data_IF_528726132049
#
_entry.id   IF_528726132049
#
_cell.length_a   1.000
_cell.length_b   1.000
_cell.length_c   1.000
_cell.angle_alpha   90.00
_cell.angle_beta   90.00
_cell.angle_gamma   90.00
#
_symmetry.space_group_name_H-M   'P 1'
#
loop_
_entity.id
_entity.type
_entity.pdbx_description
1 polymer ?
#
# COMPACT_ATOMS: atom_id res chain seq x y z
N UNK A 1 -49.43 -8.51 88.46
CA UNK A 1 -47.97 -8.21 88.44
C UNK A 1 -47.23 -9.25 87.94
N UNK A 2 -47.22 -9.50 86.68
CA UNK A 2 -46.50 -10.64 85.97
C UNK A 2 -45.25 -10.14 85.20
N UNK A 3 -44.08 -10.20 86.02
CA UNK A 3 -42.60 -9.85 84.95
C UNK A 3 -42.40 -10.39 84.09
N UNK A 4 -41.92 -9.72 82.92
CA UNK A 4 -41.98 -10.18 81.46
C UNK A 4 -40.34 -10.50 81.22
N UNK A 5 -39.55 -11.23 81.68
CA UNK A 5 -37.60 -10.74 81.16
C UNK A 5 -37.74 -11.14 80.00
N UNK A 6 -37.28 -10.53 79.11
CA UNK A 6 -36.37 -10.90 77.85
C UNK A 6 -35.14 -11.20 77.61
N UNK A 7 -35.20 -12.30 77.81
CA UNK A 7 -34.00 -12.83 76.99
C UNK A 7 -33.15 -12.50 75.82
N UNK A 8 -32.43 -11.31 75.91
CA UNK A 8 -31.79 -11.17 74.60
C UNK A 8 -30.43 -12.21 74.41
N UNK A 9 -30.64 -13.18 73.40
CA UNK A 9 -29.69 -13.54 72.90
C UNK A 9 -28.70 -12.85 71.78
N UNK A 10 -27.30 -13.59 71.97
CA UNK A 10 -26.60 -12.63 70.99
C UNK A 10 -27.27 -13.24 69.86
N UNK A 11 -27.30 -13.15 68.70
CA UNK A 11 -27.13 -13.11 67.76
C UNK A 11 -25.87 -13.41 66.87
N UNK A 12 -24.83 -14.54 67.05
CA UNK A 12 -23.49 -14.63 66.43
C UNK A 12 -23.73 -14.48 64.61
N UNK A 13 -23.55 -13.43 63.73
CA UNK A 13 -23.58 -13.87 63.01
C UNK A 13 -22.47 -14.32 62.33
N UNK A 14 -22.76 -15.52 61.83
CA UNK A 14 -21.36 -16.80 61.11
C UNK A 14 -21.02 -15.92 60.21
N UNK A 15 -19.68 -15.21 60.06
CA UNK A 15 -19.63 -14.98 58.57
C UNK A 15 -19.39 -16.00 57.68
N UNK A 16 -20.36 -15.93 56.55
CA UNK A 16 -20.33 -16.97 55.57
C UNK A 16 -19.27 -16.37 54.50
N UNK A 17 -17.96 -16.92 54.49
CA UNK A 17 -16.92 -16.32 53.56
C UNK A 17 -17.32 -17.20 51.84
N UNK A 18 -18.34 -16.56 51.06
CA UNK A 18 -18.66 -16.68 50.20
C UNK A 18 -17.52 -16.82 48.91
N UNK A 19 -16.45 -18.00 48.71
CA UNK A 19 -15.80 -18.20 48.30
C UNK A 19 -16.05 -18.67 46.52
N UNK A 20 -15.99 -17.62 45.86
CA UNK A 20 -16.36 -17.33 44.89
C UNK A 20 -15.14 -18.36 43.99
N UNK A 21 -15.47 -19.59 44.22
CA UNK A 21 -15.31 -19.97 42.81
C UNK A 21 -15.20 -19.40 41.16
N UNK A 22 -14.13 -18.85 40.97
CA UNK A 22 -13.99 -18.56 39.37
C UNK A 22 -13.76 -19.48 39.24
N UNK A 23 -14.15 -20.09 37.75
CA UNK A 23 -13.66 -21.02 36.68
C UNK A 23 -13.59 -20.09 35.37
N UNK A 24 -11.63 -20.74 35.10
CA UNK A 24 -11.54 -19.82 34.16
C UNK A 24 -12.48 -20.24 32.68
N UNK A 25 -12.57 -19.78 31.96
CA UNK A 25 -14.00 -19.29 31.47
C UNK A 25 -13.33 -19.25 29.45
N UNK A 26 -13.76 -19.81 28.28
CA UNK A 26 -13.22 -19.98 27.29
C UNK A 26 -12.91 -18.28 26.44
N UNK A 27 -13.74 -17.56 27.30
CA UNK A 27 -13.49 -16.13 26.98
C UNK A 27 -12.17 -15.59 27.23
N UNK A 28 -11.31 -16.39 28.35
CA UNK A 28 -9.72 -15.57 29.18
C UNK A 28 -8.88 -15.81 28.05
N UNK A 29 -8.33 -14.62 27.08
CA UNK A 29 -7.85 -14.46 26.40
C UNK A 29 -6.00 -14.06 26.70
N UNK A 30 -6.30 -14.06 28.02
CA UNK A 30 -4.80 -13.66 28.28
C UNK A 30 -3.92 -14.51 28.88
N UNK A 31 -2.71 -14.66 28.84
CA UNK A 31 -1.87 -15.95 29.46
C UNK A 31 -0.81 -15.63 29.52
N UNK A 32 0.07 -16.74 30.07
CA UNK A 32 1.46 -16.24 30.47
C UNK A 32 2.12 -15.82 32.00
N UNK A 33 3.05 -15.24 31.97
CA UNK A 33 3.80 -14.99 33.25
C UNK A 33 4.04 -13.46 33.56
N UNK A 34 3.93 -12.25 34.21
CA UNK A 34 4.88 -11.10 34.16
C UNK A 34 5.82 -11.84 35.45
N UNK A 35 6.84 -10.95 35.80
CA UNK A 35 7.95 -11.09 36.89
C UNK A 35 7.95 -9.77 37.40
N UNK A 36 7.82 -9.38 38.86
CA UNK A 36 8.46 -8.51 39.75
C UNK A 36 10.04 -8.68 40.41
N UNK A 37 11.06 -8.13 40.95
CA UNK A 37 12.00 -8.57 41.44
C UNK A 37 11.59 -8.70 43.15
N UNK A 38 10.77 -8.21 43.37
CA UNK A 38 10.18 -7.82 44.81
C UNK A 38 9.15 -9.00 44.86
N UNK A 39 8.47 -9.14 43.90
CA UNK A 39 6.85 -10.27 44.72
C UNK A 39 7.09 -11.43 43.70
N UNK A 40 8.31 -11.95 43.02
CA UNK A 40 8.09 -13.10 42.06
C UNK A 40 7.18 -12.97 40.66
N UNK A 41 6.65 -14.45 40.65
CA UNK A 41 5.84 -14.55 39.65
C UNK A 41 4.55 -14.08 39.51
N UNK A 42 3.95 -13.00 38.49
CA UNK A 42 2.49 -12.73 38.14
C UNK A 42 1.83 -13.97 37.35
N UNK A 43 1.18 -14.70 37.46
CA UNK A 43 0.13 -15.73 36.88
C UNK A 43 -1.17 -14.96 36.20
N UNK A 44 -1.15 -15.11 35.01
CA UNK A 44 -2.09 -14.32 33.96
C UNK A 44 -3.66 -15.62 34.02
N UNK A 45 -2.94 -16.34 34.41
CA UNK A 45 -4.08 -17.26 33.88
C UNK A 45 -4.02 -18.79 34.38
N UNK A 46 -5.08 -18.94 35.40
CA UNK A 46 -4.73 -20.16 35.80
C UNK A 46 -7.03 -21.11 35.54
N UNK A 47 -6.14 -22.32 36.39
CA UNK A 47 -7.61 -22.87 36.03
C UNK A 47 -9.10 -22.22 36.46
N UNK A 48 -8.95 -21.46 37.03
CA UNK A 48 -10.03 -20.52 37.73
C UNK A 48 -10.21 -19.37 37.45
N UNK A 49 -9.42 -18.84 36.53
CA UNK A 49 -8.99 -17.38 36.62
C UNK A 49 -8.40 -16.69 35.60
N UNK A 50 -8.70 -15.33 35.02
CA UNK A 50 -7.89 -14.95 34.05
C UNK A 50 -8.35 -13.94 33.62
N UNK A 51 -6.96 -12.98 32.71
CA UNK A 51 -7.12 -11.85 32.48
C UNK A 51 -7.73 -11.96 30.78
N UNK A 52 -8.67 -10.87 30.62
CA UNK A 52 -9.03 -11.16 28.96
C UNK A 52 -9.08 -9.43 28.98
N UNK A 53 -8.57 -9.15 27.57
CA UNK A 53 -9.05 -8.26 26.64
C UNK A 53 -10.37 -8.31 25.76
N UNK A 54 -10.82 -7.44 25.96
CA UNK A 54 -11.97 -6.96 24.84
C UNK A 54 -11.62 -6.84 23.57
N UNK A 55 -11.58 -6.96 22.53
CA UNK A 55 -10.90 -6.21 21.49
C UNK A 55 -12.03 -5.51 20.73
N UNK A 56 -12.83 -5.33 20.79
CA UNK A 56 -13.65 -4.19 20.51
C UNK A 56 -13.71 -2.51 21.06
N UNK A 57 -13.43 -2.32 22.88
CA UNK A 57 -13.02 -1.69 23.43
C UNK A 57 -11.40 -1.19 24.04
N UNK A 58 -10.65 -2.50 24.20
CA UNK A 58 -9.57 -2.64 24.49
C UNK A 58 -9.68 -3.00 26.08
N UNK A 59 -10.69 -2.97 26.67
CA UNK A 59 -10.80 -3.14 28.02
C UNK A 59 -10.22 -4.09 28.58
N UNK A 60 -9.35 -3.84 29.87
CA UNK A 60 -9.18 -5.76 30.73
C UNK A 60 -10.20 -5.52 31.21
N UNK A 61 -10.22 -7.27 31.76
CA UNK A 61 -10.91 -7.46 32.89
C UNK A 61 -10.83 -8.61 33.58
N UNK A 62 -10.90 -9.61 34.68
CA UNK A 62 -10.68 -10.28 35.14
C UNK A 62 -9.48 -10.06 36.54
N UNK A 63 -8.83 -11.32 36.58
CA UNK A 63 -7.80 -11.52 37.73
C UNK A 63 -6.22 -11.66 37.68
N UNK A 64 -5.62 -11.72 37.37
CA UNK A 64 -3.94 -12.02 37.56
C UNK A 64 -3.73 -12.58 39.14
N UNK A 65 -2.97 -13.59 39.53
CA UNK A 65 -2.58 -14.00 40.82
C UNK A 65 -0.62 -14.08 40.91
N UNK A 66 -0.65 -13.62 42.13
CA UNK A 66 0.93 -13.50 42.54
C UNK A 66 1.01 -14.17 44.15
N UNK A 67 1.52 -15.65 44.21
CA UNK A 67 1.95 -16.17 45.46
C UNK A 67 2.39 -15.20 46.58
N UNK A 68 2.96 -14.48 46.11
CA UNK A 68 3.27 -13.04 47.36
C UNK A 68 2.49 -12.31 47.85
N UNK A 69 1.69 -11.85 46.63
CA UNK A 69 0.48 -10.87 46.95
C UNK A 69 -0.79 -10.73 47.25
N UNK A 70 -1.10 -12.29 46.12
CA UNK A 70 -2.59 -12.26 46.28
C UNK A 70 -3.25 -12.08 44.67
N UNK A 71 -4.20 -11.41 44.68
CA UNK A 71 -5.08 -10.90 43.35
C UNK A 71 -4.81 -9.37 42.79
N UNK A 72 -4.51 -9.62 41.97
CA UNK A 72 -4.21 -8.31 40.76
C UNK A 72 -5.75 -8.18 39.92
N UNK A 73 -6.29 -7.14 40.18
CA UNK A 73 -7.58 -6.61 39.67
C UNK A 73 -7.46 -6.22 38.21
N UNK A 74 -7.68 -6.59 36.90
CA UNK A 74 -7.11 -5.42 35.94
C UNK A 74 -8.77 -4.33 35.44
N UNK A 75 -9.92 -4.33 36.27
CA UNK A 75 -11.03 -3.81 35.80
C UNK A 75 -11.21 -3.21 37.40
N UNK A 76 -10.50 -2.62 37.77
CA UNK A 76 -10.47 -2.03 39.83
C UNK A 76 -11.54 -0.69 39.15
N UNK A 77 -12.65 -0.38 39.91
CA UNK A 77 -13.41 0.07 40.31
C UNK A 77 -12.19 1.71 40.61
N UNK A 78 -12.41 2.77 40.10
CA UNK A 78 -11.53 4.30 41.20
C UNK A 78 -12.04 4.57 42.28
N UNK A 79 -11.83 5.33 43.31
CA UNK A 79 -10.64 6.44 42.29
C UNK A 79 -9.66 6.19 42.00
N UNK A 80 -9.04 6.60 41.09
CA UNK A 80 -7.57 6.31 40.29
C UNK A 80 -6.49 7.10 41.38
N UNK A 81 -5.19 6.83 41.73
CA UNK A 81 -4.20 7.54 42.16
C UNK A 81 -4.03 8.97 41.36
N UNK A 82 -3.86 8.67 40.33
CA UNK A 82 -3.43 9.84 39.17
C UNK A 82 -3.98 9.32 37.98
N UNK A 83 -4.13 10.44 37.12
CA UNK A 83 -3.96 10.25 35.25
C UNK A 83 -3.12 9.26 35.19
N UNK A 84 -3.86 8.39 34.29
CA UNK A 84 -5.29 8.26 33.79
C UNK A 84 -6.04 8.00 33.92
N UNK A 85 -7.27 8.14 34.53
CA UNK A 85 -8.61 8.00 35.27
C UNK A 85 -9.62 6.91 34.55
N UNK A 86 -8.70 5.37 34.23
CA UNK A 86 -8.95 4.13 34.05
C UNK A 86 -8.57 3.36 33.83
N UNK A 87 -9.31 1.87 34.24
CA UNK A 87 -8.68 0.58 34.67
C UNK A 87 -7.33 0.00 33.91
N UNK A 88 -6.78 -0.95 33.52
CA UNK A 88 -6.10 -1.66 32.40
C UNK A 88 -7.02 -1.45 30.94
N UNK A 89 -6.36 -0.87 29.92
CA UNK A 89 -6.87 -0.68 28.61
C UNK A 89 -5.73 -0.64 27.38
N UNK A 90 -5.94 -1.51 26.66
CA UNK A 90 -4.92 -1.66 25.61
C UNK A 90 -5.50 -0.13 24.30
N UNK A 91 -4.57 0.16 24.22
CA UNK A 91 -4.82 1.39 23.17
C UNK A 91 -4.83 1.22 21.69
N UNK A 92 -5.47 0.24 20.97
CA UNK A 92 -5.45 0.14 19.63
C UNK A 92 -5.43 0.97 18.27
N UNK A 93 -4.65 1.12 17.19
CA UNK A 93 -4.94 2.04 16.55
C UNK A 93 -6.13 2.66 15.86
N UNK A 94 -6.34 3.70 15.95
CA UNK A 94 -7.69 4.15 15.55
C UNK A 94 -8.37 5.43 16.81
N UNK A 95 -9.49 5.86 16.14
CA UNK A 95 -9.78 7.42 16.92
C UNK A 95 -11.67 6.49 17.83
N UNK A 96 -11.56 6.61 19.20
CA UNK A 96 -12.94 6.14 20.09
C UNK A 96 -12.93 5.11 20.72
N UNK A 97 -11.91 4.65 21.34
CA UNK A 97 -11.83 3.91 22.56
C UNK A 97 -11.92 4.54 23.94
N UNK A 98 -12.38 3.79 25.00
CA UNK A 98 -12.26 4.13 26.24
C UNK A 98 -11.06 4.28 26.89
N UNK A 99 -9.84 3.88 26.09
CA UNK A 99 -8.39 4.61 26.25
C UNK A 99 -7.62 5.39 26.23
N UNK A 100 -6.52 6.25 26.58
CA UNK A 100 -5.82 7.44 26.15
C UNK A 100 -6.16 7.92 24.71
N UNK A 101 -6.62 6.85 24.01
CA UNK A 101 -7.12 7.27 22.39
C UNK A 101 -5.72 7.12 21.58
N UNK A 102 -4.90 7.01 21.94
CA UNK A 102 -3.52 7.82 21.11
C UNK A 102 -2.97 6.66 20.13
N UNK A 103 -3.78 5.39 19.93
CA UNK A 103 -3.38 4.82 19.15
C UNK A 103 -2.45 3.64 18.70
N UNK A 104 -1.90 3.49 20.18
CA UNK A 104 0.00 2.95 20.04
C UNK A 104 0.35 2.04 20.41
N UNK A 105 -0.73 1.09 20.39
CA UNK A 105 -0.41 -0.70 21.07
C UNK A 105 0.02 -0.53 22.34
N UNK A 106 -0.27 0.10 23.31
CA UNK A 106 0.51 0.34 24.24
C UNK A 106 -1.09 0.30 25.27
N UNK A 107 -0.70 -0.16 26.68
CA UNK A 107 -1.86 -0.81 27.85
C UNK A 107 -1.32 0.36 28.83
N UNK A 108 -2.51 1.02 28.48
CA UNK A 108 -2.41 1.96 29.69
C UNK A 108 -3.20 1.56 30.94
N UNK A 109 -3.65 2.69 32.05
CA UNK A 109 -4.24 2.59 33.16
C UNK A 109 -3.45 2.11 34.15
N UNK A 110 -4.99 1.65 34.97
CA UNK A 110 -4.47 1.11 36.44
C UNK A 110 -4.54 -0.48 36.45
N UNK A 111 -4.29 -1.46 37.21
CA UNK A 111 -4.37 -2.73 38.07
C UNK A 111 -4.06 -2.40 39.15
N UNK A 112 -4.60 -3.34 40.04
CA UNK A 112 -4.78 -3.17 41.53
C UNK A 112 -4.80 -4.65 42.28
N UNK A 113 -3.65 -4.47 43.05
CA UNK A 113 -3.26 -5.73 43.75
C UNK A 113 -4.70 -5.53 45.14
N UNK A 114 -5.10 -6.59 45.51
CA UNK A 114 -5.82 -6.93 46.55
C UNK A 114 -5.70 -8.15 47.49
N UNK A 115 -5.10 -7.40 48.67
CA UNK A 115 -4.70 -7.87 50.21
C UNK A 115 -5.90 -8.95 50.66
N UNK A 116 -6.93 -8.77 50.38
CA UNK A 116 -8.15 -9.71 51.33
C UNK A 116 -8.07 -10.52 52.46
N UNK A 117 -7.51 -9.46 53.51
CA UNK A 117 -7.06 -9.41 54.74
C UNK A 117 -6.01 -10.05 55.16
N UNK A 118 -4.94 -10.23 54.43
CA UNK A 118 -3.56 -10.51 54.55
C UNK A 118 -2.23 -10.23 53.56
N UNK A 119 -2.21 -9.13 52.66
CA UNK A 119 -1.29 -8.91 52.45
C UNK A 119 -0.74 -7.05 51.80
N UNK A 120 -0.39 -6.75 50.73
CA UNK A 120 -0.64 -5.05 50.44
C UNK A 120 -1.36 -4.94 49.40
N UNK A 121 -2.15 -3.86 49.42
CA UNK A 121 -3.27 -3.61 48.79
C UNK A 121 -2.29 -1.96 48.10
N UNK A 122 -2.75 -2.01 46.61
CA UNK A 122 -2.12 -0.79 45.62
C UNK A 122 -1.96 -0.93 44.33
N UNK A 123 -1.56 0.14 43.99
CA UNK A 123 -1.89 0.53 42.37
C UNK A 123 -1.27 -0.07 41.25
N UNK A 124 -1.11 -0.85 40.12
CA UNK A 124 -0.12 -0.65 39.34
C UNK A 124 -0.31 -0.29 38.39
N UNK A 125 0.54 0.98 37.95
CA UNK A 125 0.52 1.91 36.63
C UNK A 125 1.06 0.80 35.51
N UNK A 126 0.24 0.76 34.32
CA UNK A 126 0.82 0.09 33.19
C UNK A 126 1.70 0.63 32.17
N UNK A 127 1.42 2.25 32.00
CA UNK A 127 2.30 3.22 31.40
C UNK A 127 2.57 4.58 32.43
N UNK A 128 4.20 5.44 31.95
CA UNK A 128 3.72 6.33 32.34
C UNK A 128 4.82 7.26 31.45
N UNK A 129 5.30 7.71 31.70
CA UNK A 129 6.01 8.79 30.79
C UNK A 129 7.27 8.49 29.80
N UNK A 130 8.21 7.04 30.62
CA UNK A 130 9.24 6.83 29.71
C UNK A 130 9.24 5.14 30.38
N UNK A 131 8.38 4.78 30.53
CA UNK A 131 7.67 2.90 30.63
C UNK A 131 6.38 2.71 30.17
N UNK A 132 6.29 1.56 29.75
CA UNK A 132 4.89 1.30 29.72
C UNK A 132 4.87 -0.52 29.48
N UNK A 133 3.64 -1.06 29.22
CA UNK A 133 3.07 -2.38 28.85
C UNK A 133 2.59 -2.34 27.32
N UNK A 134 3.35 -2.68 26.32
CA UNK A 134 3.19 -2.80 24.53
C UNK A 134 2.63 -4.05 24.03
N UNK A 135 1.86 -4.28 23.08
CA UNK A 135 1.07 -4.83 22.70
C UNK A 135 1.77 -5.45 20.79
N UNK A 136 2.25 -6.78 20.53
CA UNK A 136 2.34 -7.54 19.48
C UNK A 136 1.74 -7.80 18.69
N UNK A 137 1.44 -6.91 17.65
CA UNK A 137 0.00 -7.50 16.69
C UNK A 137 0.74 -8.92 16.36
N UNK A 138 1.29 -9.13 15.82
CA UNK A 138 1.58 -10.30 15.06
C UNK A 138 1.68 -11.81 15.98
N UNK A 139 2.27 -11.63 17.04
CA UNK A 139 2.77 -12.85 17.97
C UNK A 139 1.67 -12.37 19.37
N UNK A 140 0.69 -11.58 19.57
CA UNK A 140 0.55 -11.28 20.75
C UNK A 140 0.40 -11.04 21.67
N UNK A 141 1.94 -11.03 21.93
CA UNK A 141 2.79 -10.65 23.24
C UNK A 141 2.48 -9.41 23.83
N UNK A 142 2.47 -9.51 24.81
CA UNK A 142 2.66 -8.29 25.83
C UNK A 142 4.10 -8.49 26.23
N UNK A 143 4.69 -6.88 26.05
CA UNK A 143 6.05 -6.80 26.45
C UNK A 143 6.61 -5.29 27.25
N UNK A 144 7.31 -5.26 27.72
CA UNK A 144 7.67 -3.88 28.29
C UNK A 144 7.30 -3.76 29.95
N UNK A 145 7.49 -2.92 30.49
CA UNK A 145 7.40 -2.90 31.96
C UNK A 145 5.96 -1.91 32.41
N UNK A 146 5.80 -2.66 33.73
CA UNK A 146 4.78 -1.53 34.53
C UNK A 146 5.39 -1.45 35.81
N UNK A 147 4.95 -0.41 36.78
CA UNK A 147 5.73 -0.01 38.08
C UNK A 147 4.16 0.37 38.68
N UNK A 148 4.48 0.06 40.16
CA UNK A 148 3.72 0.01 41.38
C UNK A 148 4.49 0.92 42.33
N UNK A 149 4.63 1.01 43.90
CA UNK A 149 5.39 1.67 44.74
C UNK A 149 6.34 0.59 44.96
N UNK A 150 6.80 1.09 46.08
CA UNK A 150 8.41 0.52 46.61
C UNK A 150 7.84 -0.95 47.15
N UNK A 151 7.14 -1.32 46.86
CA UNK A 151 6.59 -3.01 47.33
C UNK A 151 6.96 -3.85 46.28
N UNK A 152 5.75 -3.53 45.25
CA UNK A 152 5.61 -4.66 44.37
C UNK A 152 6.99 -3.74 42.93
N UNK A 153 7.50 -2.60 43.08
CA UNK A 153 8.48 -2.39 42.63
C UNK A 153 8.24 -2.42 40.29
N UNK A 154 9.11 -2.58 40.24
CA UNK A 154 9.39 -2.93 38.51
C UNK A 154 8.00 -4.12 38.30
N UNK A 155 7.38 -4.58 37.01
CA UNK A 155 7.29 -5.42 36.83
C UNK A 155 7.56 -5.64 35.08
N UNK A 156 8.27 -6.74 35.05
CA UNK A 156 8.55 -7.05 33.52
C UNK A 156 7.55 -8.30 32.84
N UNK A 157 7.16 -7.58 31.54
CA UNK A 157 5.62 -8.58 30.73
C UNK A 157 6.71 -9.33 30.02
N UNK A 158 7.53 -9.44 29.98
CA UNK A 158 8.27 -10.32 28.77
C UNK A 158 10.40 -10.32 29.38
N UNK A 159 10.67 -11.37 29.51
CA UNK A 159 12.05 -12.24 29.66
C UNK A 159 12.14 -13.07 28.79
N UNK A 160 13.72 -13.54 28.45
CA UNK A 160 13.87 -14.61 27.61
C UNK A 160 13.04 -16.15 27.63
N UNK A 161 12.80 -16.28 28.91
CA UNK A 161 11.84 -17.63 28.84
C UNK A 161 10.54 -17.81 29.66
N UNK A 162 9.85 -16.28 29.79
CA UNK A 162 8.84 -16.12 29.95
C UNK A 162 8.27 -14.63 29.67
N UNK A 163 6.27 -14.57 29.59
CA UNK A 163 5.99 -13.54 28.56
C UNK A 163 4.45 -13.90 28.83
N UNK A 164 4.06 -12.95 28.96
CA UNK A 164 2.41 -12.34 28.97
C UNK A 164 2.63 -12.65 27.25
N UNK A 165 0.69 -13.30 26.96
CA UNK A 165 0.60 -13.31 25.70
C UNK A 165 -0.93 -13.25 25.86
N UNK A 166 -1.82 -12.36 24.93
CA UNK A 166 -3.03 -12.58 24.27
C UNK A 166 -2.88 -13.51 23.02
N UNK A 167 -4.30 -14.37 22.98
CA UNK A 167 -4.98 -14.48 22.07
C UNK A 167 -6.13 -13.82 21.41
N UNK A 168 -6.10 -12.62 22.10
CA UNK A 168 -7.00 -11.35 21.71
C UNK A 168 -6.38 -11.20 19.90
N UNK A 169 -7.52 -11.68 18.85
CA UNK A 169 -7.10 -10.74 17.60
C UNK A 169 -7.43 -9.77 17.12
N UNK A 170 -6.64 -9.04 17.28
CA UNK A 170 -6.79 -7.27 17.25
C UNK A 170 -7.33 -6.82 15.47
N UNK A 171 -7.62 -5.87 15.39
CA UNK A 171 -7.95 -5.63 14.22
C UNK A 171 -7.16 -4.71 13.22
N UNK A 172 -6.48 -5.40 12.71
CA UNK A 172 -4.95 -4.06 11.69
C UNK A 172 -5.45 -2.70 11.87
N UNK A 173 -4.68 -2.04 11.30
CA UNK A 173 -4.61 -0.35 11.45
C UNK A 173 -4.37 -0.28 9.68
N UNK A 174 -5.08 0.75 9.05
CA UNK A 174 -5.32 1.57 7.74
C UNK A 174 -5.42 2.38 7.59
N UNK A 175 -4.94 3.16 6.66
CA UNK A 175 -5.03 4.70 6.85
C UNK A 175 -4.84 5.53 5.34
N UNK A 176 -5.46 6.10 4.81
CA UNK A 176 -5.55 6.45 3.09
C UNK A 176 -4.15 7.16 3.04
N UNK A 177 -3.57 7.23 1.86
CA UNK A 177 -2.23 7.17 1.58
C UNK A 177 -2.40 8.37 0.07
N UNK A 178 -3.81 8.89 -0.44
CA UNK A 178 -4.46 9.46 -1.65
C UNK A 178 -4.45 8.95 -2.72
N UNK A 179 -4.62 9.23 -4.02
CA UNK A 179 -4.43 8.75 -5.48
C UNK A 179 -3.22 9.35 -5.93
N UNK A 180 -2.91 8.47 -7.50
CA UNK A 180 -2.36 8.54 -8.32
C UNK A 180 -3.20 8.33 -9.54
N UNK A 181 -2.87 9.00 -10.98
CA UNK A 181 -4.14 9.06 -11.90
C UNK A 181 -3.12 8.68 -12.98
N UNK A 182 -3.67 7.20 -13.88
CA UNK A 182 -3.38 7.09 -15.43
C UNK A 182 -4.64 8.10 -16.26
N UNK A 183 -3.86 8.92 -17.17
CA UNK A 183 -4.55 9.94 -18.05
C UNK A 183 -4.19 9.44 -19.28
N UNK A 184 -3.09 9.10 -19.51
CA UNK A 184 -2.60 8.99 -20.98
C UNK A 184 -2.21 7.74 -21.41
N UNK A 185 -2.68 6.68 -20.75
CA UNK A 185 -2.63 5.48 -21.29
C UNK A 185 -3.60 4.83 -21.93
N UNK A 186 -4.90 4.63 -21.71
CA UNK A 186 -6.58 4.79 -22.73
C UNK A 186 -7.04 5.40 -22.82
N UNK A 187 -7.63 5.68 -24.47
CA UNK A 187 -8.21 6.00 -24.77
C UNK A 187 -10.13 6.30 -23.94
N UNK A 188 -10.20 7.45 -23.97
CA UNK A 188 -11.52 8.11 -23.55
C UNK A 188 -11.61 7.60 -21.87
N UNK A 189 -10.60 7.35 -20.97
CA UNK A 189 -10.38 7.13 -19.81
C UNK A 189 -9.23 7.81 -18.64
N UNK A 190 -9.73 8.27 -17.51
CA UNK A 190 -8.62 8.57 -16.98
C UNK A 190 -8.54 7.20 -14.97
N UNK A 191 -7.97 6.54 -15.15
CA UNK A 191 -8.04 6.07 -13.89
C UNK A 191 -7.36 6.22 -12.47
N UNK A 192 -7.63 6.45 -11.96
CA UNK A 192 -7.07 6.59 -10.66
C UNK A 192 -7.24 5.26 -9.54
N UNK A 193 -5.63 5.69 -8.98
CA UNK A 193 -5.04 4.01 -8.38
C UNK A 193 -5.63 5.10 -7.04
N UNK A 194 -5.88 4.36 -6.31
CA UNK A 194 -6.34 4.70 -4.57
C UNK A 194 -4.97 4.29 -3.92
N UNK A 195 -4.36 4.33 -2.91
CA UNK A 195 -3.24 3.98 -2.17
C UNK A 195 -3.50 4.15 -0.50
N UNK A 196 -3.22 3.60 -0.22
CA UNK A 196 -3.01 3.61 1.69
C UNK A 196 -1.86 2.71 2.17
N UNK A 197 -1.62 2.80 3.32
CA UNK A 197 -1.14 2.21 4.52
C UNK A 197 -1.27 1.50 5.17
N UNK A 198 -0.39 0.07 5.33
CA UNK A 198 -0.97 -0.97 6.10
C UNK A 198 -0.02 -0.91 6.97
N UNK A 199 0.06 -1.05 8.57
CA UNK A 199 0.91 -0.93 9.75
C UNK A 199 1.62 -2.11 10.43
N UNK A 200 0.41 -3.56 10.31
CA UNK A 200 0.49 -4.67 11.70
C UNK A 200 1.15 -5.50 10.36
N UNK A 201 2.25 -5.63 9.43
CA UNK A 201 2.79 -6.53 9.52
C UNK A 201 2.13 -6.92 7.59
N UNK A 202 1.58 -7.86 7.49
CA UNK A 202 1.43 -8.36 5.55
C UNK A 202 -0.15 -8.14 6.15
N UNK A 203 -0.47 -7.55 5.03
CA UNK A 203 -2.27 -7.34 4.47
C UNK A 203 -2.42 -8.59 3.99
N UNK A 204 -3.76 -9.05 4.02
CA UNK A 204 -3.97 -10.57 3.43
C UNK A 204 -5.08 -9.73 2.32
N UNK A 205 -6.28 -9.65 2.36
CA UNK A 205 -6.89 -8.66 1.68
C UNK A 205 -7.39 -7.12 1.65
N UNK A 206 -8.13 -6.59 1.01
CA UNK A 206 -8.92 -5.28 1.09
C UNK A 206 -10.43 -5.28 1.01
N UNK A 207 -11.17 -4.30 1.42
CA UNK A 207 -12.29 -3.70 0.62
C UNK A 207 -12.38 -2.50 0.76
N UNK A 208 -12.58 -2.03 -1.14
CA UNK A 208 -13.13 0.06 -0.91
C UNK A 208 -14.25 -0.26 -1.77
N UNK A 209 -14.71 0.94 -0.53
CA UNK A 209 -16.38 1.98 -0.98
C UNK A 209 -15.85 2.86 -1.66
N UNK A 210 -16.54 3.28 -2.80
CA UNK A 210 -16.40 4.80 -4.00
C UNK A 210 -17.82 5.51 -3.61
N UNK A 211 -17.72 6.57 -3.36
CA UNK A 211 -19.44 7.10 -3.52
C UNK A 211 -19.21 8.92 -3.74
N UNK A 212 -20.02 9.01 -4.96
CA UNK A 212 -20.16 10.74 -5.18
C UNK A 212 -21.34 11.22 -4.51
N UNK A 213 -22.14 10.51 -3.36
CA UNK A 213 -23.16 10.88 -2.71
C UNK A 213 -22.89 11.68 -1.64
N UNK A 214 -22.13 11.05 -0.62
CA UNK A 214 -21.57 11.74 0.19
C UNK A 214 -20.53 10.69 1.10
N UNK A 215 -20.08 11.29 2.02
CA UNK A 215 -19.21 10.65 3.12
C UNK A 215 -19.98 9.22 3.40
N UNK A 216 -20.72 9.53 3.61
CA UNK A 216 -21.55 8.35 4.67
C UNK A 216 -21.87 7.14 3.80
N UNK A 217 -21.64 7.15 2.36
CA UNK A 217 -21.68 5.52 1.67
C UNK A 217 -22.87 4.83 1.50
N UNK A 218 -23.89 5.78 1.35
CA UNK A 218 -24.99 5.34 1.07
C UNK A 218 -25.15 4.47 0.04
N UNK A 219 -24.98 4.83 -1.19
CA UNK A 219 -25.10 3.69 -1.99
C UNK A 219 -23.76 4.24 -2.92
N UNK A 220 -22.46 3.30 -2.67
CA UNK A 220 -21.30 3.44 -3.34
C UNK A 220 -21.78 2.92 -4.67
N UNK A 221 -20.98 3.95 -5.63
CA UNK A 221 -20.42 3.91 -7.56
C UNK A 221 -20.17 2.32 -7.61
N UNK A 222 -18.38 2.24 -6.49
CA UNK A 222 -17.75 1.13 -6.36
C UNK A 222 -18.12 0.43 -4.79
N UNK A 223 -18.37 -0.93 -4.69
CA UNK A 223 -18.59 -1.44 -3.63
C UNK A 223 -17.28 -2.76 -4.06
N UNK A 224 -16.33 -2.94 -3.83
CA UNK A 224 -15.48 -3.91 -4.33
C UNK A 224 -15.78 -5.53 -3.52
N UNK A 225 -16.01 -5.44 -2.92
CA UNK A 225 -16.33 -6.29 -2.02
C UNK A 225 -14.91 -6.64 -1.22
N UNK A 226 -14.42 -8.32 -0.85
CA UNK A 226 -13.23 -8.28 -0.43
C UNK A 226 -12.05 -8.69 -1.89
N UNK A 227 -11.31 -8.26 -1.58
CA UNK A 227 -10.45 -8.66 -2.81
C UNK A 227 -9.10 -9.17 -2.43
N UNK A 228 -8.89 -10.52 -2.30
CA UNK A 228 -7.55 -11.41 -1.77
C UNK A 228 -6.48 -11.29 -2.39
N UNK A 229 -6.03 -10.11 -2.14
CA UNK A 229 -4.69 -9.28 -2.55
C UNK A 229 -3.93 -8.81 -1.45
N UNK A 230 -2.66 -9.13 -1.27
CA UNK A 230 -1.85 -7.76 -0.39
C UNK A 230 -1.29 -6.63 -0.49
N UNK A 231 -1.86 -6.35 -2.00
CA UNK A 231 -1.26 -5.15 -1.93
C UNK A 231 -1.85 -3.88 -1.54
N UNK A 232 -1.38 -2.88 -1.24
CA UNK A 232 -1.57 -1.81 -0.67
C UNK A 232 -2.09 -0.55 -1.93
N UNK A 233 -2.51 -0.83 -3.06
CA UNK A 233 -3.32 0.26 -3.72
C UNK A 233 -3.96 -0.86 -4.68
N UNK A 234 -5.08 0.03 -5.41
CA UNK A 234 -6.08 -0.19 -6.52
C UNK A 234 -6.80 0.59 -7.67
N UNK A 235 -5.99 0.46 -8.51
CA UNK A 235 -6.64 0.99 -9.74
C UNK A 235 -8.32 0.99 -9.91
N UNK A 236 -8.76 1.79 -10.21
CA UNK A 236 -10.28 1.69 -10.92
C UNK A 236 -10.48 1.58 -11.94
N UNK A 237 -10.40 0.09 -12.48
CA UNK A 237 -10.23 0.05 -14.30
C UNK A 237 -11.79 -0.16 -14.54
N UNK A 238 -12.03 -1.21 -13.89
CA UNK A 238 -13.62 -1.63 -14.18
C UNK A 238 -15.15 -0.83 -13.98
N UNK A 239 -15.10 0.31 -13.22
CA UNK A 239 -16.16 1.30 -13.12
C UNK A 239 -15.39 2.54 -13.79
N UNK A 240 -16.84 2.95 -14.80
CA UNK A 240 -16.53 4.28 -14.96
C UNK A 240 -17.86 5.06 -14.33
N UNK A 241 -16.32 6.17 -13.91
CA UNK A 241 -16.81 7.58 -13.19
C UNK A 241 -17.31 8.29 -13.95
N UNK A 242 -18.54 9.04 -13.23
CA UNK A 242 -19.29 9.98 -14.54
C UNK A 242 -17.75 11.50 -13.93
N UNK A 243 -17.51 12.34 -15.43
CA UNK A 243 -16.97 13.33 -15.15
C UNK A 243 -17.12 14.61 -14.24
N UNK A 244 -16.23 15.42 -13.82
CA UNK A 244 -16.47 16.66 -12.97
C UNK A 244 -16.93 16.27 -12.11
N UNK A 245 -17.14 14.94 -11.30
CA UNK A 245 -17.10 14.54 -10.19
C UNK A 245 -16.33 14.52 -9.15
N UNK A 246 -17.01 14.91 -8.00
CA UNK A 246 -16.46 14.42 -6.53
C UNK A 246 -16.76 13.27 -6.00
N UNK A 247 -15.58 12.08 -5.80
CA UNK A 247 -15.95 10.89 -4.91
C UNK A 247 -15.05 10.80 -3.41
N UNK A 248 -16.04 10.33 -2.56
CA UNK A 248 -15.45 9.91 -1.25
C UNK A 248 -14.98 8.49 -1.53
N UNK A 249 -13.97 8.33 -1.24
CA UNK A 249 -13.38 6.48 -0.95
C UNK A 249 -13.00 6.31 0.57
N UNK A 250 -13.05 4.99 0.95
CA UNK A 250 -12.18 4.66 1.90
C UNK A 250 -12.05 3.26 1.70
N UNK A 251 -11.24 2.30 2.14
CA UNK A 251 -10.62 0.88 2.77
C UNK A 251 -10.50 0.42 4.07
N UNK A 252 -10.95 -0.83 4.32
CA UNK A 252 -10.27 -1.85 5.09
C UNK A 252 -9.85 -2.95 5.34
N UNK A 253 -8.62 -3.40 5.78
CA UNK A 253 -7.96 -4.53 5.06
C UNK A 253 -7.74 -5.53 6.08
N UNK A 254 -7.48 -6.45 5.86
CA UNK A 254 -7.50 -8.01 6.37
C UNK A 254 -5.93 -7.89 6.95
N UNK A 255 -5.94 -8.82 7.88
CA UNK A 255 -4.69 -9.53 8.54
C UNK A 255 -4.72 -11.39 8.06
N UNK A 256 -3.39 -11.37 7.98
CA UNK A 256 -3.23 -12.73 7.35
C UNK A 256 -3.76 -13.96 9.10
N UNK A 257 -4.35 -13.19 9.64
CA UNK A 257 -5.33 -14.26 10.54
C UNK A 257 -6.71 -14.17 10.65
N UNK A 258 -7.16 -13.52 9.59
CA UNK A 258 -8.27 -13.01 8.93
C UNK A 258 -9.77 -12.43 9.89
N UNK A 259 -8.75 -10.72 10.16
CA UNK A 259 -9.30 -10.32 11.12
C UNK A 259 -9.52 -8.60 10.41
N UNK A 260 -10.89 -8.29 10.43
CA UNK A 260 -10.93 -7.22 9.19
C UNK A 260 -10.52 -6.02 10.24
N UNK A 261 -9.76 -4.71 9.70
CA UNK A 261 -9.50 -3.26 10.30
C UNK A 261 -10.93 -2.76 10.25
N UNK A 262 -10.72 -1.70 11.04
CA UNK A 262 -11.71 -0.47 11.07
C UNK A 262 -11.73 0.09 9.35
N UNK A 263 -12.78 0.57 9.30
CA UNK A 263 -12.68 1.38 7.88
C UNK A 263 -11.49 2.95 8.12
N UNK A 264 -10.73 2.80 7.03
CA UNK A 264 -10.17 4.40 7.06
C UNK A 264 -11.09 5.14 7.41
N UNK A 265 -9.86 6.42 7.67
CA UNK A 265 -10.22 7.87 7.47
C UNK A 265 -10.88 8.01 6.09
N UNK A 266 -11.51 8.68 5.93
CA UNK A 266 -12.12 9.00 4.50
C UNK A 266 -11.32 9.97 3.82
N UNK A 267 -10.84 9.35 2.53
CA UNK A 267 -10.70 10.34 1.63
C UNK A 267 -11.41 10.72 0.77
N UNK A 268 -10.78 11.74 -0.76
CA UNK A 268 -11.58 12.41 -1.78
C UNK A 268 -10.67 12.61 -2.88
N UNK A 269 -11.51 12.12 -4.34
CA UNK A 269 -11.06 13.20 -5.28
C UNK A 269 -11.82 13.60 -6.12
N UNK A 270 -11.37 14.28 -7.80
CA UNK A 270 -12.02 14.77 -8.15
C UNK A 270 -11.59 14.94 -9.63
N UNK A 271 -12.84 13.75 -10.49
CA UNK A 271 -12.59 13.33 -11.92
C UNK A 271 -11.68 14.63 -12.65
N UNK A 272 -11.44 14.15 -13.81
CA UNK A 272 -11.39 15.40 -14.73
C UNK A 272 -12.59 16.34 -15.63
N UNK A 273 -12.13 17.18 -16.01
CA UNK A 273 -13.73 17.66 -16.47
C UNK A 273 -14.78 16.68 -17.90
N UNK A 274 -13.12 15.94 -18.56
CA UNK A 274 -13.84 15.24 -20.02
C UNK A 274 -12.31 14.11 -19.78
N UNK A 275 -11.89 12.92 -20.46
CA UNK A 275 -11.05 12.49 -20.79
C UNK A 275 -9.46 12.94 -21.37
N UNK A 276 -8.58 12.78 -21.09
CA UNK A 276 -7.52 13.31 -21.40
C UNK A 276 -7.56 12.55 -23.16
N UNK A 277 -6.10 13.45 -24.30
CA UNK A 277 -6.59 13.21 -25.03
C UNK A 277 -5.55 11.82 -25.03
N UNK A 278 -5.46 10.99 -26.32
CA UNK A 278 -4.91 9.64 -26.68
C UNK A 278 -3.52 9.62 -27.48
N UNK A 279 -2.16 10.21 -26.72
CA UNK A 279 -0.96 10.38 -27.76
C UNK A 279 -1.02 9.03 -29.11
N UNK A 280 -1.69 8.19 -29.04
CA UNK A 280 -1.54 6.66 -30.04
C UNK A 280 -1.54 7.26 -31.52
N UNK A 281 -0.24 6.76 -31.70
CA UNK A 281 -0.33 6.97 -33.87
C UNK A 281 0.68 5.84 -34.14
N UNK A 282 0.35 5.94 -35.78
CA UNK A 282 1.28 5.32 -36.88
C UNK A 282 1.69 5.74 -37.82
N UNK A 283 2.55 5.05 -38.30
CA UNK A 283 3.55 5.53 -39.31
C UNK A 283 3.49 4.83 -41.02
N UNK A 284 3.87 5.51 -41.89
CA UNK A 284 4.36 4.56 -43.45
C UNK A 284 5.18 5.49 -43.96
N UNK A 285 6.43 4.64 -44.61
CA UNK A 285 6.43 3.16 -44.51
C UNK A 285 6.92 2.51 -43.48
N UNK A 286 6.59 1.00 -42.41
CA UNK A 286 6.91 0.86 -41.12
C UNK A 286 8.24 0.71 -41.29
N UNK A 287 9.19 0.14 -42.06
CA UNK A 287 10.60 -0.49 -42.69
C UNK A 287 11.13 1.13 -43.79
N UNK A 288 11.39 2.07 -43.23
CA UNK A 288 11.82 3.05 -44.03
C UNK A 288 13.29 2.94 -44.61
N UNK A 289 13.67 3.68 -45.27
CA UNK A 289 14.98 3.72 -45.43
C UNK A 289 15.87 4.77 -45.20
N UNK A 290 16.98 5.75 -45.16
CA UNK A 290 17.31 6.50 -44.91
C UNK A 290 17.17 7.51 -45.87
N UNK A 291 16.11 8.69 -45.89
CA UNK A 291 15.96 9.55 -46.96
C UNK A 291 14.81 9.83 -47.13
N UNK A 292 14.07 8.32 -46.80
CA UNK A 292 12.74 8.15 -47.16
C UNK A 292 11.51 8.82 -46.53
N UNK A 293 10.29 9.40 -47.17
CA UNK A 293 10.03 10.17 -46.30
C UNK A 293 8.85 9.00 -45.54
N UNK A 294 8.64 9.59 -44.17
CA UNK A 294 8.16 8.31 -43.23
C UNK A 294 6.84 9.96 -42.81
N UNK A 295 5.77 9.18 -42.95
CA UNK A 295 4.61 9.47 -42.63
C UNK A 295 4.16 8.89 -41.56
N UNK A 296 3.08 10.39 -40.64
CA UNK A 296 3.24 9.78 -39.40
C UNK A 296 1.53 10.26 -39.13
N UNK A 297 0.80 9.05 -38.77
CA UNK A 297 -0.32 9.82 -38.28
C UNK A 297 -1.24 9.44 -36.99
N UNK A 298 -1.57 10.50 -36.62
CA UNK A 298 -1.95 10.60 -34.82
C UNK A 298 -3.29 10.06 -34.84
N UNK A 299 -3.88 8.99 -34.04
CA UNK A 299 -5.16 8.24 -33.98
C UNK A 299 -6.17 9.56 -33.98
N UNK A 300 -6.17 10.32 -33.00
CA UNK A 300 -6.83 11.29 -33.13
C UNK A 300 -6.62 12.46 -34.14
N UNK A 301 -7.57 13.45 -34.47
CA UNK A 301 -7.78 14.17 -35.18
C UNK A 301 -8.16 15.99 -34.46
N UNK A 302 -7.36 16.96 -34.88
CA UNK A 302 -8.31 18.34 -34.85
C UNK A 302 -7.67 18.71 -33.13
N UNK A 303 -6.36 18.18 -32.69
CA UNK A 303 -5.91 18.93 -31.42
C UNK A 303 -4.33 19.15 -31.63
N UNK A 304 -4.00 20.03 -30.83
CA UNK A 304 -2.48 20.62 -30.67
C UNK A 304 -1.81 19.45 -30.86
N UNK A 305 -0.51 19.44 -32.23
CA UNK A 305 0.22 18.62 -31.91
C UNK A 305 1.80 19.00 -31.53
N UNK A 306 2.58 17.97 -31.26
CA UNK A 306 4.08 18.30 -30.57
C UNK A 306 5.20 16.94 -30.96
N UNK A 307 5.61 16.31 -32.39
CA UNK A 307 6.24 15.98 -32.72
C UNK A 307 7.84 16.02 -32.26
N UNK A 308 8.41 15.09 -31.60
CA UNK A 308 9.95 15.84 -31.06
C UNK A 308 10.32 14.27 -31.40
N UNK A 309 12.03 14.05 -32.11
CA UNK A 309 12.88 13.60 -32.36
C UNK A 309 13.63 13.40 -31.44
N UNK A 310 13.61 12.76 -30.32
CA UNK A 310 14.54 12.37 -29.71
C UNK A 310 15.69 11.55 -28.94
N UNK A 311 15.97 10.86 -30.11
CA UNK A 311 16.93 10.17 -30.16
C UNK A 311 16.86 10.36 -31.92
N UNK A 312 18.88 10.07 -32.81
CA UNK A 312 18.60 10.17 -34.19
C UNK A 312 18.83 11.62 -34.51
N UNK A 313 18.77 11.91 -35.66
CA UNK A 313 18.82 12.77 -36.62
C UNK A 313 17.97 13.13 -37.72
N UNK A 314 16.85 13.32 -37.63
CA UNK A 314 15.26 13.89 -39.04
C UNK A 314 15.19 15.19 -39.53
N UNK A 315 14.50 15.13 -40.65
CA UNK A 315 14.50 16.41 -41.17
C UNK A 315 13.07 17.07 -41.38
N UNK A 316 11.89 17.77 -41.00
CA UNK A 316 10.69 17.85 -41.86
C UNK A 316 10.99 18.30 -42.68
N UNK A 317 10.23 17.38 -43.94
CA UNK A 317 9.63 17.61 -45.30
C UNK A 317 8.09 17.90 -45.67
N UNK A 318 8.03 17.92 -47.05
CA UNK A 318 7.11 18.70 -47.68
C UNK A 318 6.26 19.47 -47.15
N UNK A 319 6.98 20.64 -46.49
CA UNK A 319 6.08 21.43 -45.49
C UNK A 319 6.01 21.58 -44.39
N UNK A 320 5.94 20.26 -43.95
CA UNK A 320 5.04 19.70 -42.60
C UNK A 320 6.42 19.75 -41.62
N UNK A 321 5.82 20.51 -40.28
CA UNK A 321 6.74 20.68 -38.96
C UNK A 321 6.35 19.51 -37.74
N UNK A 322 6.88 19.75 -36.42
CA UNK A 322 6.34 19.35 -35.84
C UNK A 322 5.40 19.79 -34.64
N UNK A 323 4.34 20.81 -35.31
CA UNK A 323 3.15 20.85 -34.85
C UNK A 323 2.17 20.36 -35.71
N UNK A 324 2.47 19.97 -36.77
CA UNK A 324 1.59 19.37 -37.83
C UNK A 324 0.74 18.31 -37.38
N UNK A 325 -0.16 17.96 -37.73
CA UNK A 325 -1.40 17.12 -37.22
C UNK A 325 -0.47 15.20 -38.06
N UNK A 326 0.50 15.78 -39.04
CA UNK A 326 0.46 14.69 -40.00
C UNK A 326 1.58 14.97 -40.40
N UNK A 327 3.50 14.90 -39.71
CA UNK A 327 4.18 15.36 -40.28
C UNK A 327 5.01 14.10 -40.92
N UNK A 328 5.62 14.65 -42.31
CA UNK A 328 6.67 14.22 -43.05
C UNK A 328 8.04 14.00 -42.77
N UNK A 329 8.69 13.28 -42.15
CA UNK A 329 10.23 12.98 -41.79
C UNK A 329 11.10 12.09 -42.24
N UNK A 330 12.15 12.94 -43.08
CA UNK A 330 13.07 11.92 -43.36
C UNK A 330 14.25 11.53 -42.51
N UNK A 331 14.45 10.53 -42.05
CA UNK A 331 15.51 10.21 -40.98
C UNK A 331 16.97 9.96 -41.74
N UNK A 332 18.12 10.77 -40.71
CA UNK A 332 19.71 10.99 -41.62
C UNK A 332 20.15 9.97 -40.62
N UNK A 333 19.90 9.34 -39.51
CA UNK A 333 20.48 8.10 -38.28
C UNK A 333 19.79 7.06 -38.61
N UNK A 334 20.57 5.59 -38.97
CA UNK A 334 19.63 4.27 -38.76
C UNK A 334 18.76 4.03 -37.31
N UNK A 335 19.57 4.71 -36.01
CA UNK A 335 18.65 4.31 -34.93
C UNK A 335 17.82 5.73 -34.49
N UNK A 336 16.58 6.07 -34.08
CA UNK A 336 15.56 7.22 -34.42
C UNK A 336 14.70 6.75 -32.94
N UNK A 337 14.99 7.64 -32.71
CA UNK A 337 13.44 7.66 -31.52
C UNK A 337 12.26 9.44 -31.65
N UNK A 338 11.05 8.77 -31.32
CA UNK A 338 10.06 9.94 -31.81
C UNK A 338 9.46 9.42 -30.78
N UNK A 339 8.44 10.74 -29.95
CA UNK A 339 7.69 10.61 -29.50
C UNK A 339 6.70 11.74 -29.68
N UNK A 340 5.08 11.73 -29.56
CA UNK A 340 4.37 12.42 -29.67
C UNK A 340 3.53 13.32 -28.36
N UNK A 341 3.08 14.27 -28.44
CA UNK A 341 2.53 15.30 -27.35
C UNK A 341 1.56 16.19 -27.68
N UNK A 342 0.04 15.60 -27.86
CA UNK A 342 -1.19 16.09 -28.02
C UNK A 342 -1.97 17.20 -26.89
N UNK A 343 -2.40 17.76 -27.22
CA UNK A 343 -2.97 18.88 -26.38
C UNK A 343 -4.44 19.33 -27.05
N UNK A 344 -5.89 19.40 -26.01
CA UNK A 344 -6.69 19.77 -25.95
C UNK A 344 -7.16 20.99 -26.53
N UNK A 345 -8.42 21.45 -26.18
CA UNK A 345 -8.92 22.63 -26.27
C UNK A 345 -8.96 23.27 -25.08
N UNK A 346 -8.71 22.17 -23.75
CA UNK A 346 -9.12 22.65 -22.13
C UNK A 346 -7.60 22.56 -21.58
N UNK A 347 -6.65 22.66 -22.49
CA UNK A 347 -5.21 22.41 -22.27
C UNK A 347 -4.41 20.76 -21.27
N UNK A 348 -5.76 19.77 -21.52
CA UNK A 348 -4.96 18.59 -21.27
C UNK A 348 -4.07 18.10 -22.24
N UNK A 349 -3.22 17.58 -21.51
CA UNK A 349 -2.17 16.95 -22.50
C UNK A 349 -1.21 15.91 -22.24
N UNK A 350 -1.27 14.97 -23.01
CA UNK A 350 -0.68 13.56 -22.88
C UNK A 350 0.55 13.23 -23.58
N UNK A 351 1.54 12.53 -23.45
CA UNK A 351 2.84 12.26 -24.35
C UNK A 351 2.71 10.70 -24.21
N UNK A 352 3.13 10.33 -25.60
CA UNK A 352 3.13 8.98 -25.98
C UNK A 352 4.59 8.60 -25.34
N UNK A 353 4.87 6.95 -25.53
CA UNK A 353 5.70 6.88 -25.14
C UNK A 353 6.70 7.17 -26.42
N UNK A 354 7.95 6.57 -26.18
CA UNK A 354 9.04 7.06 -27.07
C UNK A 354 8.87 5.75 -28.08
N UNK A 355 8.77 5.95 -29.36
CA UNK A 355 8.71 4.62 -30.47
C UNK A 355 10.08 4.65 -31.36
N UNK A 356 10.21 3.76 -31.47
CA UNK A 356 11.62 3.40 -32.10
C UNK A 356 11.82 3.69 -33.68
N UNK A 357 11.96 4.02 -34.76
CA UNK A 357 12.12 3.93 -36.03
C UNK A 357 13.58 3.59 -36.64
N UNK A 358 13.75 2.51 -36.85
CA UNK A 358 14.88 2.10 -37.85
C UNK A 358 15.05 2.30 -39.21
N UNK A 359 15.79 3.11 -39.95
CA UNK A 359 15.70 3.83 -41.33
C UNK A 359 16.98 3.03 -41.89
N UNK A 360 17.32 1.65 -42.77
CA UNK A 360 17.90 1.54 -43.21
C UNK A 360 18.57 2.35 -44.10
N UNK A 361 20.06 1.73 -44.69
CA UNK A 361 20.51 2.52 -45.69
C UNK A 361 19.91 1.97 -47.11
N UNK A 362 19.72 2.88 -47.71
CA UNK A 362 18.93 2.57 -49.10
C UNK A 362 19.26 1.58 -49.79
N UNK A 363 19.12 0.16 -50.54
CA UNK A 363 19.46 -0.67 -51.30
C UNK A 363 20.39 0.59 -52.26
N UNK A 364 21.44 -0.28 -53.05
CA UNK A 364 22.13 0.74 -54.44
C UNK A 364 21.71 0.29 -55.20
N UNK A 365 21.22 1.56 -55.82
CA UNK A 365 20.67 1.16 -57.37
C UNK A 365 21.26 0.60 -58.16
N UNK A 366 20.32 -0.55 -58.74
CA UNK A 366 21.19 -1.65 -59.67
C UNK A 366 21.12 -0.59 -61.14
N UNK A 367 22.10 -0.06 -61.57
CA UNK A 367 22.08 0.01 -63.24
C UNK A 367 22.52 -0.88 -63.89
N UNK A 368 21.70 -0.98 -64.51
CA UNK A 368 22.57 -2.66 -66.06
C UNK A 368 23.08 -1.76 -66.89
N UNK A 369 24.38 -2.29 -66.97
CA UNK A 369 25.36 -2.14 -67.92
C UNK A 369 25.62 -2.19 -68.99
N UNK A 370 25.04 -0.86 -69.90
CA UNK A 370 24.63 -1.67 -71.06
C UNK A 370 25.80 -2.38 -72.16
N UNK A 371 25.72 -3.72 -72.76
CA UNK A 371 26.55 -5.13 -73.11
C UNK A 371 27.49 -3.75 -73.87
N UNK A 372 28.76 -4.49 -73.45
CA UNK A 372 30.07 -3.77 -74.08
C UNK A 372 30.56 -4.14 -75.65
N UNK A 373 29.27 -4.45 -76.07
CA UNK A 373 29.32 -5.05 -77.76
C UNK A 373 29.85 -4.11 -78.28
N UNK A 374 29.12 -2.83 -78.06
CA UNK A 374 29.95 -1.38 -78.81
C UNK A 374 31.31 -1.22 -78.92
N UNK A 375 31.67 -1.44 -77.60
CA UNK A 375 32.92 -1.15 -77.45
C UNK A 375 34.17 -2.26 -78.29
N UNK A 376 33.68 -3.49 -78.25
CA UNK A 376 34.38 -4.65 -78.83
C UNK A 376 34.37 -4.22 -80.35
N UNK A 377 33.21 -4.06 -80.84
CA UNK A 377 33.00 -3.45 -82.26
C UNK A 377 33.95 -2.33 -82.88
N UNK A 378 34.02 -1.28 -81.92
CA UNK A 378 35.07 -0.42 -82.32
C UNK A 378 36.65 -0.45 -82.02
N UNK A 379 36.58 -1.37 -81.25
CA UNK A 379 38.20 -2.06 -80.52
C UNK A 379 38.41 -2.90 -82.06
N UNK A 380 37.62 -3.73 -82.73
CA UNK A 380 37.88 -4.58 -83.75
C UNK A 380 37.86 -3.60 -85.29
N UNK A 381 36.82 -2.50 -85.45
CA UNK A 381 37.54 -1.83 -86.72
C UNK A 381 38.57 -1.10 -86.50
N UNK A 382 39.35 -0.74 -85.41
CA UNK A 382 40.38 0.20 -85.14
C UNK A 382 41.34 -0.79 -85.36
N UNK A 383 41.47 -2.09 -84.90
CA UNK A 383 43.04 -2.65 -85.12
C UNK A 383 42.86 -3.55 -86.35
N UNK A 384 41.75 -3.24 -87.16
CA UNK A 384 41.87 -3.52 -88.58
C UNK A 384 42.22 -2.44 -89.79
N UNK A 385 42.62 -1.67 -88.87
CA UNK A 385 42.52 -0.28 -90.07
C UNK A 385 43.99 -0.15 -89.30
N UNK A 386 44.46 -0.21 -88.27
CA UNK A 386 46.07 -0.15 -87.86
C UNK A 386 46.90 -1.44 -88.67
N UNK A 387 46.14 -2.87 -89.09
CA UNK A 387 47.32 -3.97 -89.68
C UNK A 387 47.29 -3.20 -90.87
N UNK A 388 46.45 -2.43 -91.47
CA UNK A 388 46.29 -2.53 -92.85
C UNK A 388 46.74 -1.26 -93.30
N UNK A 389 48.00 -0.26 -92.64
CA UNK A 389 48.76 0.78 -92.25
C UNK A 389 50.09 0.08 -92.28
N UNK A 390 50.58 -1.12 -91.79
CA UNK A 390 51.76 -1.57 -91.62
C UNK A 390 52.27 -3.07 -92.06
N UNK A 391 52.27 -3.82 -93.09
CA UNK A 391 52.83 -4.96 -93.92
C UNK A 391 53.60 -5.27 -93.13
N UNK A 392 54.40 -6.07 -92.55
CA UNK A 392 55.44 -6.99 -92.03
C UNK A 392 56.70 -6.64 -93.31
N UNK A 393 58.03 -6.16 -92.76
CA UNK A 393 58.91 -6.60 -93.61
C UNK A 393 59.77 -8.19 -93.59
N UNK A 394 59.97 -8.55 -94.99
CA UNK A 394 60.13 -9.95 -95.40
C UNK A 394 61.86 -9.91 -94.82
N UNK A 395 62.10 -10.82 -93.66
CA UNK A 395 63.22 -11.35 -93.58
C UNK A 395 63.90 -12.05 -94.54
N UNK A 396 64.65 -11.51 -95.40
CA UNK A 396 65.65 -12.12 -96.39
C UNK A 396 66.32 -13.24 -95.38
N UNK A 397 66.65 -14.24 -95.24
CA UNK A 397 67.58 -15.68 -94.99
C UNK A 397 68.88 -15.54 -95.68
N UNK A 398 69.66 -15.27 -95.18
CA UNK A 398 71.06 -15.81 -95.36
C UNK A 398 71.83 -16.34 -94.13
#
# INVERSE_FOLDING_TARGET
>A
MKKIIFFLLPLILLGISISFNTQARPSDNVSGYAWSENIGWINFNGSNYGVNIDTASGNFSGYAWSEHIGWIDFAPAGPYPASPNYSACLDFPGSGQTCDGLGTNKVGGWARALAYGGGWDGWIKLRGSNYGVDYTSQSGELSGWAWSDMVIGWISFKGVNYGVVTTAKLPPSVSTAGETWNHCSFEEKSIPTLNWNYSDGTQASYWIQIDNTSAGFPNPEVDTGEIQISSQSYAVTFYDLDWDTKYWWRVKAKDQQGVWSNWSNIDNFTTPEHAYPYPGFSWVPQEPSQQEVVVFTPDQTGLAYLWTITEGTGEYVDGTGSASQSPHIEFLTPDNKIKLVITDSDDYSCESAEEAITAELPLPEYHEAPPIIWLRKALTTLASLIDGLYPAPLLKKW
#
